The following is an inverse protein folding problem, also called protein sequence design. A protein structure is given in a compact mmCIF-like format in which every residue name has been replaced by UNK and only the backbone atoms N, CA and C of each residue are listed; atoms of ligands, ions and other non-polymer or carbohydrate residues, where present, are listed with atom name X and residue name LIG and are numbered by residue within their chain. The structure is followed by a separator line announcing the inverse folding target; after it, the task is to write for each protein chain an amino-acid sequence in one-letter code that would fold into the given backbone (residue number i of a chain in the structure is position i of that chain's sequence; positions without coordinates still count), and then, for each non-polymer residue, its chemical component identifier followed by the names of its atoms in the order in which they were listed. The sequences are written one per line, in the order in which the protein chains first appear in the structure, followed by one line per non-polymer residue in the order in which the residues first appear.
data_IF_048709713352
#
_entry.id   IF_048709713352
#
_cell.length_a   1.000
_cell.length_b   1.000
_cell.length_c   1.000
_cell.angle_alpha   90.00
_cell.angle_beta   90.00
_cell.angle_gamma   90.00
#
_symmetry.space_group_name_H-M   'P 1'
#
loop_
_entity.id
_entity.type
_entity.pdbx_description
1 polymer ?
#
# COMPACT_ATOMS: atom_id res chain seq x y z
N UNK A 1 24.28 -19.66 15.08
CA UNK A 1 22.98 -18.62 15.35
C UNK A 1 23.57 -17.08 14.76
N UNK A 2 22.49 -16.37 14.12
CA UNK A 2 23.01 -14.95 13.04
C UNK A 2 22.36 -14.44 13.95
N UNK A 3 22.98 -12.81 14.48
CA UNK A 3 22.81 -11.85 14.78
C UNK A 3 21.79 -11.47 14.50
N UNK A 4 20.50 -10.97 14.96
CA UNK A 4 19.31 -10.56 14.42
C UNK A 4 19.66 -8.82 14.52
N UNK A 5 19.65 -8.60 13.29
CA UNK A 5 19.88 -7.06 13.15
C UNK A 5 18.76 -6.00 13.61
N UNK A 6 19.28 -4.94 14.80
CA UNK A 6 18.32 -4.06 14.98
C UNK A 6 18.02 -2.37 13.68
N UNK A 7 17.32 -2.66 13.13
CA UNK A 7 17.18 -1.25 12.10
C UNK A 7 16.77 -0.27 13.12
N UNK A 8 17.85 1.09 12.69
CA UNK A 8 17.54 2.17 13.09
C UNK A 8 17.08 3.15 12.47
N UNK A 9 16.17 4.13 12.42
CA UNK A 9 15.51 5.11 11.73
C UNK A 9 17.48 6.02 11.85
N UNK A 10 18.31 6.21 10.49
CA UNK A 10 19.20 7.02 10.95
C UNK A 10 18.68 8.63 10.39
N UNK A 11 19.02 9.51 10.98
CA UNK A 11 19.43 10.49 10.05
C UNK A 11 19.99 10.38 8.69
N UNK A 12 19.02 10.07 7.58
CA UNK A 12 19.85 9.80 6.27
C UNK A 12 20.04 11.66 5.74
N UNK A 13 21.33 11.75 5.66
CA UNK A 13 21.60 13.02 5.10
C UNK A 13 21.57 12.80 3.11
N UNK A 14 21.63 11.31 3.10
CA UNK A 14 20.80 11.32 1.40
C UNK A 14 19.44 10.76 1.63
N UNK A 15 19.12 11.24 0.31
CA UNK A 15 17.19 11.31 0.55
C UNK A 15 16.98 9.96 0.11
N UNK A 16 17.96 9.13 -0.08
CA UNK A 16 18.09 7.60 -0.74
C UNK A 16 16.85 6.76 -0.25
N UNK A 17 16.25 6.91 0.91
CA UNK A 17 15.25 6.17 1.45
C UNK A 17 13.91 7.52 2.21
N UNK A 18 14.19 8.70 1.30
CA UNK A 18 12.61 9.60 1.20
C UNK A 18 11.78 8.84 0.48
N UNK A 19 10.68 9.68 0.41
CA UNK A 19 9.55 9.17 -0.33
C UNK A 19 9.88 9.24 -1.59
N UNK A 20 9.56 8.39 -2.66
CA UNK A 20 9.68 8.86 -3.58
C UNK A 20 8.78 9.37 -4.41
N UNK A 21 9.19 10.66 -4.71
CA UNK A 21 7.93 11.88 -5.16
C UNK A 21 8.19 11.66 -6.52
N UNK A 22 6.49 11.75 -6.81
CA UNK A 22 6.92 11.73 -8.65
C UNK A 22 6.69 13.16 -8.96
N UNK A 23 7.20 13.62 -9.99
CA UNK A 23 7.07 14.94 -10.30
C UNK A 23 5.45 15.53 -10.32
N UNK A 24 4.44 14.41 -11.23
CA UNK A 24 2.94 14.99 -11.25
C UNK A 24 2.28 13.64 -10.44
N UNK A 25 1.14 14.96 -9.85
CA UNK A 25 0.00 13.87 -9.14
C UNK A 25 -0.79 13.24 -9.94
N UNK A 26 -1.32 12.49 -9.65
CA UNK A 26 -2.56 11.66 -10.47
C UNK A 26 -3.86 13.13 -10.48
N UNK A 27 -4.52 13.29 -11.16
CA UNK A 27 -6.16 13.75 -11.05
C UNK A 27 -6.92 12.97 -10.32
N UNK A 28 -8.43 13.60 -9.99
CA UNK A 28 -9.33 13.47 -8.91
C UNK A 28 -9.80 12.22 -10.13
N UNK A 29 -10.37 12.60 -11.37
CA UNK A 29 -11.06 11.58 -12.12
C UNK A 29 -10.21 10.43 -12.41
N UNK A 30 -8.92 10.23 -12.36
CA UNK A 30 -7.49 9.79 -12.88
C UNK A 30 -8.05 8.63 -11.54
N UNK A 31 -7.68 9.01 -10.63
CA UNK A 31 -7.61 8.26 -9.18
C UNK A 31 -9.39 7.65 -8.97
N UNK A 32 -10.10 8.34 -9.42
CA UNK A 32 -11.71 7.60 -9.38
C UNK A 32 -11.81 6.48 -10.25
N UNK A 33 -10.48 6.29 -11.61
CA UNK A 33 -10.67 5.60 -12.39
C UNK A 33 -10.24 4.30 -11.85
N UNK A 34 -9.08 4.36 -11.46
CA UNK A 34 -7.90 3.74 -10.77
C UNK A 34 -9.13 2.89 -9.54
N UNK A 35 -9.69 3.61 -9.12
CA UNK A 35 -10.50 2.73 -7.84
C UNK A 35 -11.45 1.26 -8.45
N UNK A 36 -12.28 2.42 -9.57
CA UNK A 36 -13.22 1.31 -10.23
C UNK A 36 -12.08 0.08 -10.56
N UNK A 37 -10.76 0.30 -11.07
CA UNK A 37 -10.78 -0.82 -11.97
C UNK A 37 -10.12 -1.90 -10.90
N UNK A 38 -9.60 -1.30 -9.84
CA UNK A 38 -8.93 -2.01 -8.52
C UNK A 38 -9.68 -2.51 -7.78
N UNK A 39 -11.44 -2.27 -7.68
CA UNK A 39 -12.85 -2.89 -6.78
C UNK A 39 -13.17 -3.62 -7.85
N UNK A 40 -13.03 -3.65 -9.62
CA UNK A 40 -13.23 -5.29 -10.60
C UNK A 40 -11.88 -6.02 -9.92
N UNK A 41 -10.88 -5.56 -9.98
CA UNK A 41 -9.66 -6.44 -9.81
C UNK A 41 -9.56 -7.30 -8.11
N UNK A 42 -9.95 -6.57 -7.21
CA UNK A 42 -9.91 -7.07 -6.23
C UNK A 42 -10.68 -8.57 -5.89
N UNK A 43 -11.84 -8.58 -7.29
CA UNK A 43 -12.99 -9.82 -7.11
C UNK A 43 -12.36 -10.74 -7.13
N UNK A 44 -12.18 -12.19 -6.50
CA UNK A 44 -12.04 -13.31 -7.04
C UNK A 44 -12.10 -13.78 -7.90
N UNK A 45 -12.06 -14.45 -9.20
CA UNK A 45 -12.17 -14.69 -10.37
C UNK A 45 -12.26 -13.90 -11.13
N UNK A 46 -12.07 -12.09 -11.47
CA UNK A 46 -12.78 -11.12 -11.75
C UNK A 46 -12.98 -11.35 -13.22
N UNK A 47 -12.00 -12.40 -13.98
CA UNK A 47 -12.30 -12.34 -15.24
C UNK A 47 -13.35 -13.52 -15.89
N UNK A 48 -13.58 -14.17 -14.58
CA UNK A 48 -14.99 -15.20 -14.66
C UNK A 48 -15.86 -14.49 -15.14
N UNK A 49 -16.50 -13.52 -14.59
CA UNK A 49 -17.74 -12.20 -14.83
C UNK A 49 -17.54 -10.94 -15.99
N UNK A 50 -16.89 -10.97 -16.70
CA UNK A 50 -16.59 -9.67 -17.36
C UNK A 50 -17.20 -10.83 -18.85
N UNK A 51 -17.80 -10.08 -19.46
CA UNK A 51 -17.97 -10.26 -20.96
C UNK A 51 -16.65 -9.98 -21.94
N UNK A 52 -16.25 -10.39 -23.24
CA UNK A 52 -15.56 -10.38 -24.11
C UNK A 52 -14.59 -9.27 -24.26
N UNK A 53 -15.49 -8.66 -24.14
CA UNK A 53 -15.38 -6.93 -24.68
C UNK A 53 -14.38 -5.93 -23.35
N UNK A 54 -15.47 -6.54 -22.42
CA UNK A 54 -14.68 -5.67 -21.09
C UNK A 54 -13.58 -6.43 -20.56
N UNK A 55 -13.13 -7.43 -20.82
CA UNK A 55 -12.10 -8.41 -20.52
C UNK A 55 -11.25 -8.19 -21.56
N UNK A 56 -11.42 -7.48 -22.75
CA UNK A 56 -10.32 -6.79 -23.85
C UNK A 56 -9.72 -5.50 -23.65
N UNK A 57 -10.82 -4.43 -23.14
CA UNK A 57 -10.72 -3.46 -22.44
C UNK A 57 -9.61 -3.18 -21.37
N UNK A 58 -10.00 -4.12 -20.19
CA UNK A 58 -9.24 -4.16 -19.26
C UNK A 58 -8.20 -5.00 -19.10
N UNK A 59 -7.50 -5.55 -20.14
CA UNK A 59 -6.25 -6.44 -20.63
C UNK A 59 -5.56 -5.54 -21.03
N UNK A 60 -5.85 -4.69 -22.28
CA UNK A 60 -5.09 -3.45 -22.53
C UNK A 60 -4.71 -2.29 -21.71
N UNK A 61 -5.58 -2.11 -20.66
CA UNK A 61 -5.23 -1.16 -20.10
C UNK A 61 -4.38 -1.65 -18.95
N UNK A 62 -3.85 -2.87 -18.65
CA UNK A 62 -3.14 -3.98 -17.92
C UNK A 62 -1.92 -4.04 -18.55
N UNK A 63 -2.03 -4.78 -19.89
CA UNK A 63 -1.10 -5.01 -20.96
C UNK A 63 0.37 -4.22 -20.68
N UNK A 64 0.18 -2.83 -20.95
CA UNK A 64 1.66 -1.63 -20.61
C UNK A 64 1.74 -2.18 -19.55
N UNK A 65 1.06 -2.61 -18.14
CA UNK A 65 2.26 -2.55 -16.70
C UNK A 65 2.68 -3.77 -17.01
N UNK A 66 2.05 -5.27 -17.65
CA UNK A 66 2.49 -6.59 -17.95
C UNK A 66 3.75 -6.31 -18.72
N UNK A 67 3.84 -5.28 -19.45
CA UNK A 67 5.23 -5.62 -20.77
C UNK A 67 5.86 -4.58 -20.08
N UNK A 68 6.13 -3.71 -19.59
CA UNK A 68 6.76 -2.57 -18.68
C UNK A 68 7.64 -3.41 -17.48
N UNK A 69 6.70 -3.99 -16.82
CA UNK A 69 7.55 -4.82 -15.83
C UNK A 69 8.05 -6.10 -15.87
N UNK A 70 8.06 -6.34 -17.56
CA UNK A 70 8.18 -8.08 -17.94
C UNK A 70 7.77 -8.42 -17.38
N UNK A 71 6.65 -8.49 -16.62
CA UNK A 71 5.93 -10.14 -15.89
C UNK A 71 5.62 -11.18 -16.56
N UNK A 72 6.39 -11.42 -17.77
CA UNK A 72 6.44 -12.72 -18.45
C UNK A 72 7.63 -13.39 -17.62
N UNK A 73 6.85 -14.42 -16.95
CA UNK A 73 7.64 -15.20 -16.32
C UNK A 73 8.08 -16.02 -17.11
N UNK A 74 9.72 -15.12 -17.01
CA UNK A 74 10.78 -16.37 -17.80
C UNK A 74 10.90 -17.70 -16.61
N UNK A 75 9.93 -18.21 -16.87
CA UNK A 75 10.40 -19.96 -16.67
C UNK A 75 8.88 -20.24 -17.25
N UNK A 76 8.86 -21.79 -17.90
CA UNK A 76 7.93 -22.21 -18.39
C UNK A 76 6.54 -22.31 -18.06
N UNK A 77 5.72 -21.75 -18.52
CA UNK A 77 4.17 -21.84 -18.09
C UNK A 77 4.48 -23.17 -17.41
N UNK A 78 3.67 -23.04 -16.00
CA UNK A 78 2.88 -24.16 -15.44
C UNK A 78 2.44 -25.08 -16.48
N UNK A 79 2.08 -26.22 -16.90
CA UNK A 79 0.90 -26.75 -17.15
C UNK A 79 0.18 -26.98 -16.81
N UNK A 80 -0.72 -25.83 -16.01
CA UNK A 80 -1.95 -25.65 -16.20
C UNK A 80 -2.98 -25.70 -17.14
N UNK A 81 -4.26 -26.72 -17.20
CA UNK A 81 -4.84 -26.92 -17.95
C UNK A 81 -5.93 -25.49 -17.88
N UNK A 82 -5.85 -24.38 -17.23
CA UNK A 82 -6.42 -23.40 -17.34
C UNK A 82 -6.08 -22.09 -18.22
N UNK A 83 -7.00 -21.36 -19.42
CA UNK A 83 -6.49 -21.02 -20.29
C UNK A 83 -6.16 -19.62 -20.46
N UNK A 84 -5.86 -19.09 -19.02
CA UNK A 84 -6.00 -17.26 -18.96
C UNK A 84 -4.48 -17.19 -17.61
N UNK A 85 -3.64 -16.29 -17.61
CA UNK A 85 -2.27 -16.67 -17.81
C UNK A 85 -1.41 -15.55 -16.98
N UNK A 86 -2.08 -14.67 -16.40
CA UNK A 86 -1.42 -13.82 -15.66
C UNK A 86 -1.27 -14.61 -14.04
N UNK A 87 0.05 -14.56 -14.10
CA UNK A 87 0.72 -15.13 -13.00
C UNK A 87 0.65 -13.82 -11.69
N UNK A 88 1.09 -13.03 -12.07
CA UNK A 88 1.35 -11.97 -10.98
C UNK A 88 0.59 -10.21 -11.96
N UNK A 89 -0.27 -10.07 -11.40
CA UNK A 89 -1.37 -8.82 -12.12
C UNK A 89 -0.95 -7.55 -10.96
N UNK A 90 -0.22 -6.46 -12.19
CA UNK A 90 -0.42 -5.21 -12.04
C UNK A 90 -1.93 -4.60 -11.87
N UNK A 91 -1.84 -4.09 -10.48
CA UNK A 91 -2.81 -3.01 -9.97
C UNK A 91 -2.93 -1.66 -10.70
N UNK A 92 -3.97 -1.03 -10.86
CA UNK A 92 -4.00 0.35 -11.10
C UNK A 92 -3.30 1.43 -10.94
N UNK A 93 -2.66 1.31 -9.41
CA UNK A 93 -2.14 1.68 -8.54
C UNK A 93 -0.67 1.43 -8.50
N UNK A 94 0.55 2.39 -8.63
CA UNK A 94 1.55 2.44 -9.33
C UNK A 94 2.21 1.35 -7.98
N UNK A 95 3.54 0.63 -8.64
CA UNK A 95 4.12 0.06 -7.73
C UNK A 95 3.30 -1.83 -6.74
N UNK A 96 2.06 -1.96 -7.41
CA UNK A 96 1.12 -2.45 -6.63
C UNK A 96 0.83 -3.70 -7.26
N UNK A 97 1.16 -4.99 -6.73
CA UNK A 97 0.60 -6.02 -7.67
C UNK A 97 -0.14 -7.20 -6.68
N UNK A 98 -0.97 -7.85 -7.92
CA UNK A 98 -2.07 -8.86 -6.63
C UNK A 98 -1.80 -10.03 -7.82
N UNK A 99 -1.95 -11.28 -6.89
CA UNK A 99 -2.33 -12.70 -7.58
C UNK A 99 -3.21 -13.50 -6.95
N UNK A 100 -4.43 -14.55 -7.43
CA UNK A 100 -4.91 -15.00 -6.79
C UNK A 100 -4.42 -16.78 -6.57
N UNK A 101 -3.36 -16.74 -7.02
CA UNK A 101 -2.72 -18.39 -7.76
C UNK A 101 -1.39 -18.54 -7.16
N UNK A 102 -0.55 -17.99 -6.27
CA UNK A 102 0.65 -18.34 -5.74
C UNK A 102 0.60 -18.97 -4.45
N UNK A 103 -0.16 -18.69 -4.11
CA UNK A 103 -1.00 -19.33 -2.76
C UNK A 103 -2.17 -20.63 -2.68
N UNK A 104 -0.76 -21.88 -2.97
CA UNK A 104 -2.17 -23.39 -3.30
C UNK A 104 -2.65 -23.45 -1.28
N UNK A 105 -4.00 -24.09 -1.91
CA UNK A 105 -5.31 -24.62 -0.77
C UNK A 105 -4.65 -25.20 0.23
N UNK A 106 -3.28 -26.44 0.44
CA UNK A 106 -3.22 -26.67 1.35
C UNK A 106 -2.35 -26.06 2.13
N UNK A 107 -1.07 -25.07 1.79
CA UNK A 107 -0.22 -24.23 2.57
C UNK A 107 -1.14 -23.19 3.31
N UNK A 108 -2.20 -22.55 2.55
CA UNK A 108 -3.19 -21.67 2.98
C UNK A 108 -4.21 -22.77 4.43
N UNK A 109 -4.61 -23.98 3.85
CA UNK A 109 -5.14 -24.49 5.04
C UNK A 109 -4.84 -24.65 6.20
N UNK A 110 -3.14 -24.91 5.72
CA UNK A 110 -1.82 -25.22 7.10
C UNK A 110 -1.92 -23.89 7.89
N UNK A 111 -1.51 -22.93 7.13
CA UNK A 111 -1.41 -21.58 7.62
C UNK A 111 -2.56 -21.46 9.01
N UNK A 112 -3.85 -21.30 8.08
CA UNK A 112 -5.17 -21.28 8.95
C UNK A 112 -5.37 -21.93 10.00
N UNK A 113 -5.15 -23.20 10.39
CA UNK A 113 -5.17 -24.42 11.04
C UNK A 113 -4.07 -24.12 12.32
N UNK A 114 -2.62 -23.55 12.03
CA UNK A 114 -1.87 -23.25 12.69
C UNK A 114 -2.21 -21.49 13.49
N UNK A 115 -2.79 -21.23 13.08
CA UNK A 115 -3.11 -19.60 13.29
C UNK A 115 -4.43 -19.52 14.34
N UNK A 116 -5.20 -20.80 13.96
CA UNK A 116 -6.63 -20.22 14.98
C UNK A 116 -6.15 -20.81 16.36
N UNK A 117 -5.53 -21.04 16.85
CA UNK A 117 -5.72 -21.09 18.22
C UNK A 117 -5.02 -19.37 18.80
N UNK A 118 -4.19 -18.84 17.89
CA UNK A 118 -3.67 -17.18 18.30
C UNK A 118 -4.81 -16.28 17.47
N UNK A 119 -5.86 -16.77 16.95
CA UNK A 119 -6.92 -15.83 16.53
C UNK A 119 -7.92 -16.17 17.95
N UNK A 120 -8.09 -17.26 18.36
CA UNK A 120 -9.12 -17.22 19.57
C UNK A 120 -8.42 -16.57 20.88
N UNK A 121 -6.68 -16.37 21.20
CA UNK A 121 -6.50 -15.51 21.95
C UNK A 121 -6.70 -14.44 21.68
N UNK A 122 -6.63 -14.41 20.62
CA UNK A 122 -6.64 -12.25 20.39
C UNK A 122 -7.90 -11.74 20.39
N UNK A 123 -9.21 -12.76 20.16
CA UNK A 123 -10.36 -12.47 19.95
C UNK A 123 -10.83 -12.41 21.66
N UNK A 124 -10.27 -13.48 22.41
CA UNK A 124 -10.36 -13.33 24.10
C UNK A 124 -9.98 -12.04 24.83
N UNK A 125 -8.94 -11.88 24.17
CA UNK A 125 -8.23 -9.90 24.67
C UNK A 125 -9.10 -8.87 24.12
N UNK A 126 -10.03 -9.53 23.19
CA UNK A 126 -10.66 -8.07 22.04
C UNK A 126 -9.52 -7.26 21.83
N UNK A 127 -8.72 -7.52 20.79
CA UNK A 127 -7.63 -7.18 20.66
C UNK A 127 -7.66 -6.41 19.33
N UNK A 128 -8.84 -5.85 18.69
CA UNK A 128 -9.48 -5.65 17.33
C UNK A 128 -9.01 -4.27 17.10
N UNK A 129 -8.56 -3.84 15.94
CA UNK A 129 -7.69 -2.86 15.58
C UNK A 129 -8.35 -2.09 15.38
N UNK A 130 -7.92 -0.61 16.14
CA UNK A 130 -8.59 0.99 16.00
C UNK A 130 -9.18 1.09 14.74
N UNK A 131 -10.66 1.67 14.71
CA UNK A 131 -11.56 2.17 13.56
C UNK A 131 -11.81 0.86 12.49
N UNK A 132 -11.71 0.02 12.84
CA UNK A 132 -12.02 -1.40 12.04
C UNK A 132 -13.48 -1.88 12.29
N UNK A 133 -13.99 -1.05 13.04
CA UNK A 133 -15.87 -1.69 13.32
C UNK A 133 -15.51 -3.25 13.94
N UNK A 134 -14.30 -3.32 14.41
CA UNK A 134 -14.40 -5.07 15.20
C UNK A 134 -14.05 -6.08 14.15
N UNK A 135 -13.78 -5.24 12.43
CA UNK A 135 -13.65 -6.10 11.53
C UNK A 135 -12.35 -6.95 11.24
N UNK A 136 -11.47 -5.93 11.87
CA UNK A 136 -9.32 -6.87 12.14
C UNK A 136 -9.12 -7.05 13.36
N UNK A 137 -8.67 -8.39 13.33
CA UNK A 137 -8.48 -8.66 14.77
C UNK A 137 -6.57 -9.01 14.64
N UNK A 138 -6.14 -8.34 15.44
CA UNK A 138 -4.54 -8.39 15.58
C UNK A 138 -3.93 -9.44 15.72
N UNK A 139 -4.17 -10.42 15.32
CA UNK A 139 -3.07 -11.88 15.59
C UNK A 139 -1.62 -11.53 15.55
N UNK A 140 -1.04 -10.61 14.71
CA UNK A 140 0.38 -10.32 14.31
C UNK A 140 0.65 -8.97 14.48
N UNK A 141 0.86 -8.05 15.21
CA UNK A 141 1.15 -6.22 15.11
C UNK A 141 2.00 -6.08 15.35
N UNK A 142 2.98 -4.94 14.69
CA UNK A 142 4.12 -4.51 15.08
C UNK A 142 4.27 -3.53 16.28
N UNK A 143 2.82 -3.49 16.72
CA UNK A 143 3.00 -2.64 18.30
C UNK A 143 2.75 -3.74 19.48
N UNK A 144 2.15 -4.68 19.11
CA UNK A 144 2.44 -5.82 20.34
C UNK A 144 3.67 -6.01 20.24
N UNK A 145 4.30 -5.84 21.39
CA UNK A 145 5.61 -6.15 21.59
C UNK A 145 7.24 -5.35 21.47
N UNK A 146 6.33 -3.95 20.91
CA UNK A 146 7.28 -3.59 20.42
C UNK A 146 8.25 -2.88 21.50
N UNK A 147 9.75 -2.59 20.74
CA UNK A 147 10.75 -1.89 22.19
C UNK A 147 10.82 -0.57 22.56
N UNK A 148 10.47 -0.32 23.98
CA UNK A 148 10.47 0.94 24.95
C UNK A 148 11.36 1.60 25.40
N UNK A 149 11.90 2.86 25.20
CA UNK A 149 13.10 3.46 25.31
C UNK A 149 12.86 3.13 27.12
N UNK A 150 13.98 2.78 27.48
CA UNK A 150 14.58 3.16 28.95
C UNK A 150 13.82 1.87 29.46
N UNK A 151 12.26 1.13 28.81
CA UNK A 151 12.23 -0.02 30.01
C UNK A 151 12.82 -1.33 29.14
N UNK A 152 12.58 -1.81 27.83
CA UNK A 152 12.90 -2.87 27.08
C UNK A 152 14.31 -3.58 27.34
N UNK A 153 14.25 -4.83 27.83
CA UNK A 153 15.90 -5.06 28.09
C UNK A 153 17.03 -6.00 26.85
N UNK A 154 17.92 -5.33 26.60
CA UNK A 154 19.13 -6.17 25.74
C UNK A 154 20.54 -6.81 26.20
N UNK A 155 20.56 -8.02 25.48
CA UNK A 155 21.77 -8.60 26.23
C UNK A 155 23.25 -7.94 25.66
N UNK A 156 23.53 -7.66 27.02
CA UNK A 156 25.41 -6.87 26.40
C UNK A 156 26.36 -7.28 25.40
N UNK A 157 26.51 -7.85 24.76
CA UNK A 157 27.55 -8.81 23.98
C UNK A 157 27.21 -7.67 22.61
N UNK A 158 26.83 -7.08 22.35
CA UNK A 158 27.66 -6.40 21.44
C UNK A 158 28.52 -4.89 21.24
N UNK A 159 29.39 -4.59 20.80
CA UNK A 159 29.79 -2.99 20.95
C UNK A 159 28.93 -2.21 19.71
N UNK A 160 27.68 -2.56 19.28
CA UNK A 160 26.81 -1.90 18.57
C UNK A 160 25.15 -2.55 18.98
N UNK A 161 24.76 -1.67 19.58
CA UNK A 161 23.68 -1.78 19.67
C UNK A 161 22.11 -2.64 18.59
N UNK A 162 22.80 -2.61 17.30
CA UNK A 162 22.24 -3.19 16.29
C UNK A 162 21.93 -4.53 16.02
N UNK A 163 22.65 -5.61 16.82
CA UNK A 163 22.66 -6.58 16.78
C UNK A 163 22.44 -7.67 18.40
N UNK A 164 21.74 -6.71 19.39
CA UNK A 164 21.58 -7.67 20.61
C UNK A 164 20.71 -8.13 21.35
N UNK A 165 20.59 -9.48 21.46
CA UNK A 165 19.20 -10.33 21.81
C UNK A 165 18.61 -9.84 22.46
N UNK A 166 16.99 -9.26 22.33
CA UNK A 166 16.18 -8.82 23.19
C UNK A 166 15.60 -9.43 24.53
N UNK A 167 16.89 -9.94 24.97
CA UNK A 167 16.83 -10.75 25.86
C UNK A 167 18.14 -10.80 27.18
N UNK A 168 18.08 -9.66 28.51
CA UNK A 168 19.28 -9.15 28.26
C UNK A 168 19.48 -8.65 29.97
N UNK A 169 20.02 -8.47 30.53
CA UNK A 169 20.24 -7.29 31.56
C UNK A 169 20.31 -6.19 31.67
N UNK A 170 20.70 -5.71 30.35
CA UNK A 170 21.17 -4.03 30.14
C UNK A 170 19.56 -3.50 29.38
N UNK A 171 19.39 -1.80 29.94
CA UNK A 171 17.87 -1.21 29.72
C UNK A 171 18.72 -0.79 27.84
N UNK A 172 17.92 -0.67 26.83
CA UNK A 172 17.72 -0.53 25.76
C UNK A 172 17.73 0.62 25.94
N UNK A 173 18.39 1.94 25.40
CA UNK A 173 18.08 3.54 25.60
C UNK A 173 18.53 3.97 24.20
N UNK A 174 17.43 4.98 23.46
CA UNK A 174 17.88 5.62 22.49
C UNK A 174 17.88 7.16 22.64
N UNK A 175 18.72 7.78 21.85
CA UNK A 175 18.35 9.63 22.28
C UNK A 175 16.80 9.77 21.41
N UNK A 176 16.94 11.12 21.90
CA UNK A 176 15.27 11.56 21.59
C UNK A 176 15.78 12.25 20.53
N UNK A 177 14.69 12.32 19.64
CA UNK A 177 14.32 12.62 17.89
C UNK A 177 13.26 14.08 18.42
N UNK A 178 13.75 15.27 17.43
CA UNK A 178 13.02 15.91 17.14
C UNK A 178 11.87 16.36 15.90
N UNK A 179 12.30 14.93 14.85
CA UNK A 179 11.52 14.99 14.17
C UNK A 179 10.23 14.35 14.62
N UNK A 180 9.09 14.74 13.69
CA UNK A 180 7.84 14.64 14.52
C UNK A 180 7.03 13.29 14.72
N UNK A 181 7.46 12.58 13.41
CA UNK A 181 6.68 11.01 13.21
C UNK A 181 7.33 10.41 13.79
N UNK A 182 8.79 10.75 14.42
CA UNK A 182 9.81 9.61 15.26
C UNK A 182 8.97 9.10 16.37
N UNK A 183 8.46 8.39 16.76
CA UNK A 183 8.39 7.96 18.38
C UNK A 183 9.35 8.11 19.61
N UNK A 184 9.52 8.98 20.27
CA UNK A 184 10.76 9.06 21.27
C UNK A 184 10.45 7.96 22.25
N UNK A 185 9.37 6.87 22.61
CA UNK A 185 9.06 5.98 23.50
C UNK A 185 8.80 4.39 22.80
N UNK A 186 8.20 4.42 21.82
CA UNK A 186 8.20 3.33 21.20
C UNK A 186 8.75 3.35 19.78
N UNK A 187 9.25 1.66 19.67
CA UNK A 187 9.87 1.21 18.48
C UNK A 187 9.18 -0.26 17.72
N UNK A 188 9.15 -0.52 16.86
CA UNK A 188 8.42 -1.81 16.40
C UNK A 188 10.06 -2.22 16.19
N UNK A 189 9.53 -3.62 16.80
CA UNK A 189 11.13 -4.51 16.12
C UNK A 189 11.18 -5.34 14.77
N UNK A 190 11.70 -5.21 14.22
CA UNK A 190 11.95 -5.79 12.36
C UNK A 190 11.83 -7.66 12.83
N UNK A 191 11.26 -8.00 12.17
CA UNK A 191 11.80 -9.83 12.10
C UNK A 191 12.50 -9.63 10.78
N UNK A 192 13.82 -10.22 10.78
CA UNK A 192 14.76 -10.28 9.58
C UNK A 192 14.49 -11.81 9.36
N UNK A 193 14.41 -11.53 7.79
CA UNK A 193 14.44 -12.53 7.03
C UNK A 193 15.93 -12.79 6.27
N UNK A 194 15.81 -13.99 6.09
CA UNK A 194 17.37 -14.33 5.07
C UNK A 194 16.71 -15.15 3.98
N UNK A 195 16.79 -15.20 3.03
CA UNK A 195 16.83 -15.21 1.56
C UNK A 195 18.40 -15.91 0.43
N UNK A 196 18.20 -17.47 0.60
CA UNK A 196 19.68 -17.59 0.19
C UNK A 196 19.69 -17.50 -1.21
N UNK A 197 20.80 -18.22 -1.68
CA UNK A 197 21.38 -18.12 -3.45
C UNK A 197 20.14 -18.91 -4.45
N UNK A 198 19.47 -19.42 -3.50
CA UNK A 198 18.12 -20.79 -4.36
C UNK A 198 16.81 -20.22 -4.17
N UNK A 199 16.87 -18.81 -3.41
CA UNK A 199 15.28 -18.48 -3.10
C UNK A 199 14.66 -19.00 -1.54
N UNK A 200 15.29 -19.50 -0.50
CA UNK A 200 14.65 -19.76 0.56
C UNK A 200 14.50 -19.04 1.37
N UNK A 201 13.97 -18.83 2.30
CA UNK A 201 13.27 -17.92 3.21
C UNK A 201 13.30 -18.48 4.56
N UNK A 202 14.05 -17.37 5.41
CA UNK A 202 13.91 -18.04 6.92
C UNK A 202 14.06 -17.31 7.96
N UNK A 203 13.02 -16.89 8.71
CA UNK A 203 13.22 -15.98 9.76
C UNK A 203 14.46 -16.04 10.77
N UNK A 204 14.98 -15.43 10.81
CA UNK A 204 16.39 -14.84 11.45
C UNK A 204 16.06 -14.84 13.05
N UNK A 205 14.80 -14.62 13.61
CA UNK A 205 14.19 -13.96 15.05
C UNK A 205 13.08 -14.27 15.11
N UNK A 206 12.33 -14.45 15.86
CA UNK A 206 10.91 -14.06 16.89
C UNK A 206 9.85 -13.28 15.80
N UNK A 207 9.25 -13.74 15.16
CA UNK A 207 7.49 -12.76 14.53
C UNK A 207 7.12 -12.48 15.71
N UNK A 208 6.56 -10.73 16.06
CA UNK A 208 5.77 -10.76 17.07
C UNK A 208 4.87 -11.10 17.43
N UNK A 209 4.06 -11.79 18.66
CA UNK A 209 3.35 -12.73 19.13
C UNK A 209 3.21 -14.09 18.84
N UNK A 210 4.63 -14.40 18.18
CA UNK A 210 4.42 -16.17 17.73
C UNK A 210 5.58 -16.51 18.11
N UNK A 211 5.86 -16.37 19.07
CA UNK A 211 7.52 -17.45 19.79
C UNK A 211 7.55 -19.05 18.94
N UNK A 212 8.68 -18.99 18.43
CA UNK A 212 9.19 -19.89 17.76
C UNK A 212 9.40 -21.56 18.27
N UNK A 213 9.33 -21.11 19.80
CA UNK A 213 9.12 -22.34 20.82
C UNK A 213 7.54 -23.24 20.29
N UNK A 214 6.70 -22.28 20.31
CA UNK A 214 5.49 -22.64 20.91
C UNK A 214 4.73 -22.85 19.48
N UNK A 215 5.05 -21.70 18.24
CA UNK A 215 4.47 -22.21 16.97
C UNK A 215 5.44 -22.79 16.25
N UNK A 216 6.60 -23.46 16.69
CA UNK A 216 7.37 -23.98 15.69
C UNK A 216 6.33 -24.35 14.27
N UNK A 217 5.52 -25.39 13.87
CA UNK A 217 5.21 -25.27 13.12
C UNK A 217 4.80 -24.41 11.88
N UNK A 218 4.61 -23.50 12.25
CA UNK A 218 3.96 -22.23 11.97
C UNK A 218 4.74 -21.99 11.21
N UNK A 219 6.21 -21.45 11.27
CA UNK A 219 7.51 -21.15 10.94
C UNK A 219 7.83 -21.42 9.54
N UNK A 220 7.81 -22.65 9.39
CA UNK A 220 7.98 -23.00 7.71
C UNK A 220 6.96 -22.92 6.71
N UNK A 221 6.02 -22.52 7.58
CA UNK A 221 4.73 -22.78 6.59
C UNK A 221 4.39 -21.35 6.00
N UNK A 222 5.04 -19.58 7.22
CA UNK A 222 5.30 -18.49 6.86
C UNK A 222 6.33 -18.01 5.84
N UNK A 223 7.83 -19.31 6.21
CA UNK A 223 8.42 -19.24 5.39
C UNK A 223 7.85 -19.70 4.16
N UNK A 224 7.42 -20.32 3.61
CA UNK A 224 7.05 -20.76 2.42
C UNK A 224 6.39 -19.72 1.36
N UNK A 225 5.61 -19.34 2.68
CA UNK A 225 4.51 -17.97 2.09
C UNK A 225 5.50 -16.68 1.57
N UNK A 226 6.46 -16.97 2.89
CA UNK A 226 7.29 -15.64 1.95
C UNK A 226 8.27 -16.03 0.81
N UNK A 227 8.44 -16.74 0.54
CA UNK A 227 9.66 -17.60 -0.78
C UNK A 227 8.20 -17.44 -2.23
N UNK A 228 6.99 -17.51 -1.55
CA UNK A 228 6.16 -17.12 -2.90
C UNK A 228 5.99 -15.83 -3.20
N UNK A 229 6.15 -15.12 -2.13
CA UNK A 229 6.04 -13.77 -2.29
C UNK A 229 7.24 -12.96 -2.71
N UNK A 230 7.92 -13.51 -2.68
CA UNK A 230 9.38 -13.00 -2.81
C UNK A 230 9.94 -12.15 -4.83
N UNK A 231 9.14 -13.12 -5.78
CA UNK A 231 9.05 -12.36 -6.88
C UNK A 231 7.99 -11.00 -7.20
N UNK A 232 7.14 -10.89 -6.16
CA UNK A 232 5.99 -9.60 -5.91
C UNK A 232 6.95 -8.43 -5.14
N UNK A 233 7.60 -9.29 -4.52
CA UNK A 233 8.46 -7.75 -3.75
C UNK A 233 9.54 -7.10 -4.55
N UNK A 234 9.80 -8.27 -5.72
CA UNK A 234 11.18 -7.88 -6.50
C UNK A 234 10.13 -6.75 -7.48
N UNK A 235 9.20 -7.18 -8.00
CA UNK A 235 8.34 -6.26 -9.02
C UNK A 235 8.19 -5.42 -8.29
N UNK A 236 8.00 -4.72 -6.62
CA UNK A 236 7.47 -3.60 -6.24
C UNK A 236 8.34 -2.84 -6.26
N UNK A 237 9.84 -3.64 -5.71
CA UNK A 237 10.72 -2.55 -5.59
C UNK A 237 11.68 -2.25 -7.17
N UNK A 238 11.58 -3.46 -8.15
CA UNK A 238 11.59 -2.69 -9.70
C UNK A 238 10.67 -1.21 -9.86
N UNK A 239 9.94 -1.34 -9.23
CA UNK A 239 8.73 0.14 -9.72
C UNK A 239 9.09 0.79 -9.17
N UNK A 240 10.30 0.93 -7.92
CA UNK A 240 10.67 1.99 -7.42
C UNK A 240 11.50 3.18 -8.32
N UNK A 241 11.85 2.93 -9.45
CA UNK A 241 12.10 3.51 -9.95
C UNK A 241 11.81 4.33 -11.56
N UNK A 242 10.48 3.45 -11.18
CA UNK A 242 10.06 3.73 -12.41
C UNK A 242 9.17 4.54 -12.30
N UNK A 243 8.17 6.20 -13.37
CA UNK A 243 7.18 6.65 -13.33
C UNK A 243 5.83 6.51 -13.39
N UNK A 244 5.47 6.67 -12.53
CA UNK A 244 3.89 6.26 -12.44
C UNK A 244 3.19 6.42 -13.73
N UNK A 245 2.24 5.63 -14.31
CA UNK A 245 1.57 5.88 -15.42
C UNK A 245 0.26 6.78 -15.32
N UNK A 246 0.02 7.67 -16.16
CA UNK A 246 -0.96 8.79 -16.33
C UNK A 246 -1.99 7.80 -17.51
N UNK A 247 -3.35 7.79 -17.05
CA UNK A 247 -3.95 7.31 -18.10
C UNK A 247 -4.66 8.59 -18.57
N UNK A 248 -4.79 9.71 -17.95
CA UNK A 248 -5.62 10.67 -18.68
C UNK A 248 -4.18 11.32 -19.00
N UNK A 249 -4.26 11.52 -20.16
CA UNK A 249 -2.89 12.07 -21.21
C UNK A 249 -2.91 13.26 -21.32
N UNK A 250 -2.32 14.48 -21.92
CA UNK A 250 -2.90 15.65 -22.55
C UNK A 250 -2.62 16.69 -21.25
N UNK A 251 -3.00 16.53 -19.86
CA UNK A 251 -3.54 17.51 -18.93
C UNK A 251 -2.74 18.65 -19.25
N UNK A 252 -2.44 19.58 -19.30
CA UNK A 252 -1.02 20.47 -18.70
C UNK A 252 -0.87 21.38 -17.44
N UNK A 253 -0.44 20.38 -16.51
CA UNK A 253 -0.60 20.19 -15.28
C UNK A 253 -0.19 21.55 -14.89
N UNK A 254 0.92 22.37 -15.44
CA UNK A 254 1.15 23.98 -15.30
C UNK A 254 -0.03 24.80 -15.21
N UNK A 255 -1.17 24.63 -15.72
CA UNK A 255 -2.52 25.08 -15.93
C UNK A 255 -3.42 24.67 -14.83
N UNK A 256 -3.74 23.81 -14.29
CA UNK A 256 -4.29 23.10 -13.37
C UNK A 256 -3.76 22.98 -11.92
N UNK A 257 -2.92 22.67 -11.88
CA UNK A 257 -2.28 22.93 -10.30
C UNK A 257 -2.23 24.19 -9.81
N UNK A 258 -2.54 24.20 -8.48
CA UNK A 258 -3.01 25.50 -7.89
C UNK A 258 -1.36 26.31 -7.79
N UNK A 259 -1.19 27.54 -8.04
CA UNK A 259 -0.18 27.96 -7.95
C UNK A 259 0.39 28.82 -6.50
N UNK A 260 -0.44 28.95 -5.45
CA UNK A 260 -0.60 28.94 -4.01
C UNK A 260 -1.62 28.63 -3.47
N UNK A 261 -1.32 28.97 -2.07
CA UNK A 261 -2.64 28.86 -0.73
C UNK A 261 -3.85 28.89 -0.97
N UNK A 262 -4.12 30.05 -1.48
CA UNK A 262 -5.86 30.61 -1.85
C UNK A 262 -6.24 29.73 -2.96
N UNK A 263 -5.68 29.91 -4.08
CA UNK A 263 -5.95 28.80 -4.82
C UNK A 263 -6.36 27.13 -4.18
N UNK A 264 -5.05 26.71 -4.05
CA UNK A 264 -5.50 25.46 -3.84
C UNK A 264 -7.00 25.21 -2.32
N UNK A 265 -6.81 26.15 -1.83
CA UNK A 265 -8.35 26.56 -0.77
C UNK A 265 -9.57 26.58 -1.53
N UNK A 266 -9.58 27.45 -3.04
CA UNK A 266 -10.70 27.58 -3.46
C UNK A 266 -10.69 26.24 -4.40
N UNK A 267 -10.05 25.64 -4.82
CA UNK A 267 -10.23 24.31 -5.60
C UNK A 267 -10.72 23.30 -4.89
N UNK A 268 -10.17 22.96 -3.56
CA UNK A 268 -10.98 22.14 -2.68
C UNK A 268 -12.09 22.60 -1.91
N UNK A 269 -12.49 23.90 -1.27
CA UNK A 269 -14.16 24.28 -1.13
C UNK A 269 -14.98 23.80 -2.29
N UNK A 270 -14.97 24.15 -3.76
CA UNK A 270 -15.21 23.89 -4.53
C UNK A 270 -15.30 21.68 -5.16
N UNK A 271 -14.32 21.45 -5.06
CA UNK A 271 -14.09 19.93 -4.87
C UNK A 271 -15.08 19.19 -4.09
N UNK A 272 -15.06 19.72 -2.71
CA UNK A 272 -16.15 18.77 -1.86
C UNK A 272 -17.36 19.57 -1.84
N UNK A 273 -18.13 20.77 -2.42
CA UNK A 273 -19.09 21.11 -2.90
C UNK A 273 -19.34 20.13 -4.05
N UNK A 274 -18.98 19.61 -4.82
CA UNK A 274 -19.15 18.98 -6.13
C UNK A 274 -19.46 17.27 -5.49
N UNK A 275 -19.00 17.17 -4.40
CA UNK A 275 -18.81 15.68 -3.56
C UNK A 275 -20.20 15.38 -3.01
N UNK A 276 -20.61 16.96 -2.50
CA UNK A 276 -22.41 16.82 -2.15
C UNK A 276 -23.12 17.04 -2.61
N UNK A 277 -22.93 17.76 -3.96
CA UNK A 277 -23.70 17.87 -5.07
C UNK A 277 -23.13 17.98 -6.26
N UNK A 278 -22.93 16.84 -6.95
CA UNK A 278 -22.43 16.88 -8.62
C UNK A 278 -23.03 17.40 -9.46
N UNK A 279 -23.99 17.91 -8.88
CA UNK A 279 -24.67 19.09 -10.00
C UNK A 279 -24.50 20.51 -10.05
N UNK A 280 -23.33 20.86 -8.92
CA UNK A 280 -23.13 22.37 -8.23
C UNK A 280 -22.33 22.48 -9.82
N UNK A 281 -22.80 23.90 -10.85
CA UNK A 281 -22.35 24.13 -11.66
C UNK A 281 -21.49 25.74 -11.56
N UNK A 282 -21.45 26.49 -10.74
CA UNK A 282 -20.91 27.17 -10.47
C UNK A 282 -19.70 27.98 -9.21
N UNK A 283 -18.73 28.42 -10.31
CA UNK A 283 -17.56 28.36 -9.91
C UNK A 283 -17.46 30.34 -9.71
N UNK A 284 -18.61 30.72 -9.60
CA UNK A 284 -19.60 32.22 -9.71
C UNK A 284 -18.68 33.50 -8.47
N UNK A 285 -18.78 34.12 -8.80
CA UNK A 285 -18.54 35.38 -7.36
C UNK A 285 -19.32 34.87 -6.40
N UNK A 286 -20.57 34.50 -6.79
CA UNK A 286 -21.21 34.35 -5.47
C UNK A 286 -20.72 33.38 -3.91
N UNK A 287 -19.98 32.94 -4.18
CA UNK A 287 -19.20 32.24 -2.96
C UNK A 287 -18.20 32.39 -2.75
N UNK A 288 -17.65 33.54 -3.00
CA UNK A 288 -16.17 34.49 -2.70
C UNK A 288 -15.76 34.30 -1.07
N UNK A 289 -17.13 34.74 -0.22
CA UNK A 289 -16.72 35.01 0.75
C UNK A 289 -17.00 33.74 1.86
N UNK A 290 -17.59 32.74 1.33
CA UNK A 290 -17.46 31.63 1.73
C UNK A 290 -16.56 30.20 1.59
N UNK A 291 -15.66 31.09 0.44
CA UNK A 291 -13.93 30.40 -0.07
C UNK A 291 -13.19 31.32 1.21
N UNK A 292 -13.21 32.64 1.10
CA UNK A 292 -12.37 33.22 1.98
C UNK A 292 -12.92 32.39 3.46
N UNK A 293 -13.73 32.59 3.83
CA UNK A 293 -13.73 31.65 5.11
C UNK A 293 -13.33 30.01 5.25
N UNK A 294 -13.52 29.97 4.20
CA UNK A 294 -12.87 28.34 4.36
C UNK A 294 -11.20 28.45 3.94
N UNK A 295 -10.68 29.40 3.16
CA UNK A 295 -9.62 29.65 3.37
C UNK A 295 -8.57 30.46 4.39
N UNK A 296 -9.16 30.63 5.99
CA UNK A 296 -8.80 31.41 6.37
C UNK A 296 -8.32 29.86 7.49
N UNK A 297 -9.15 28.75 7.70
CA UNK A 297 -9.20 27.33 8.28
C UNK A 297 -8.66 26.36 7.51
N UNK A 298 -7.84 26.55 6.15
CA UNK A 298 -7.64 25.61 5.32
C UNK A 298 -6.45 25.42 5.70
N UNK A 299 -5.82 24.36 6.00
CA UNK A 299 -4.33 23.53 6.56
C UNK A 299 -4.14 22.88 5.08
N UNK A 300 -3.15 23.32 4.57
CA UNK A 300 -2.40 22.46 3.47
C UNK A 300 -1.92 20.93 3.84
N UNK A 301 -1.87 21.31 4.93
CA UNK A 301 -0.97 19.75 5.74
C UNK A 301 -2.10 18.73 6.10
N UNK A 302 -3.77 19.04 5.81
CA UNK A 302 -4.54 17.95 6.18
C UNK A 302 -5.55 18.26 4.30
N UNK A 303 -4.81 18.39 3.77
CA UNK A 303 -4.86 18.11 2.24
C UNK A 303 -5.18 16.80 1.99
N UNK A 304 -5.86 15.77 1.83
CA UNK A 304 -6.03 14.46 1.20
C UNK A 304 -5.48 15.09 -0.03
N UNK A 305 -3.67 14.50 -0.54
CA UNK A 305 -3.53 15.24 -1.48
C UNK A 305 -3.85 15.34 -2.48
N UNK A 306 -4.09 16.89 -2.87
CA UNK A 306 -5.02 17.91 -3.49
C UNK A 306 -4.43 17.97 -5.06
N UNK A 307 -5.65 16.75 -5.87
CA UNK A 307 -4.99 16.56 -7.13
C UNK A 307 -6.14 17.55 -8.08
N UNK A 308 -5.69 18.22 -9.16
CA UNK A 308 -6.38 19.22 -9.67
C UNK A 308 -7.60 18.30 -10.21
N UNK A 309 -8.54 19.42 -10.10
CA UNK A 309 -10.08 18.66 -10.78
C UNK A 309 -10.09 19.15 -12.09
N UNK A 310 -10.39 18.51 -12.94
CA UNK A 310 -10.20 18.48 -14.64
C UNK A 310 -11.41 19.48 -14.67
N UNK A 311 -10.60 20.84 -15.31
CA UNK A 311 -11.30 21.65 -16.19
C UNK A 311 -12.73 21.46 -16.61
N UNK A 312 -13.76 21.74 -15.49
CA UNK A 312 -15.28 22.05 -15.91
C UNK A 312 -15.29 22.66 -16.77
N UNK A 313 -16.11 22.62 -18.50
CA UNK A 313 -16.06 23.42 -19.12
C UNK A 313 -14.98 24.41 -20.11
N UNK A 314 -13.76 24.10 -20.13
CA UNK A 314 -12.87 24.80 -21.02
C UNK A 314 -12.14 23.67 -21.58
N UNK A 315 -12.49 22.31 -21.43
CA UNK A 315 -12.04 21.61 -22.46
C UNK A 315 -12.62 20.56 -23.06
N UNK A 316 -13.19 20.45 -24.34
CA UNK A 316 -14.01 19.61 -24.79
C UNK A 316 -13.17 17.94 -25.04
N UNK A 317 -13.49 17.13 -23.32
CA UNK A 317 -13.13 16.07 -23.20
C UNK A 317 -14.35 15.12 -23.28
N UNK A 318 -15.70 15.45 -23.67
CA UNK A 318 -16.82 14.17 -23.78
C UNK A 318 -16.34 13.85 -25.33
N UNK A 319 -15.61 14.15 -26.00
CA UNK A 319 -15.33 13.54 -27.40
C UNK A 319 -14.44 12.44 -27.49
N UNK A 320 -13.64 12.01 -26.68
CA UNK A 320 -12.32 11.00 -26.36
C UNK A 320 -12.61 9.77 -25.10
N UNK A 321 -13.28 10.01 -24.27
CA UNK A 321 -13.96 8.75 -23.06
C UNK A 321 -15.35 8.54 -23.58
N UNK A 322 -15.99 7.36 -24.16
CA UNK A 322 -17.14 7.43 -24.23
C UNK A 322 -17.39 6.52 -23.23
N UNK A 323 -18.70 7.20 -22.47
CA UNK A 323 -19.43 6.47 -21.08
C UNK A 323 -19.02 4.97 -21.26
N UNK A 324 -19.48 4.30 -20.42
CA UNK A 324 -18.61 2.76 -20.17
C UNK A 324 -20.04 2.69 -19.13
N UNK A 325 -20.76 1.68 -19.74
CA UNK A 325 -21.75 0.86 -18.82
C UNK A 325 -21.43 -0.09 -18.45
N UNK A 326 -21.85 -0.66 -16.88
CA UNK A 326 -20.74 -1.45 -16.03
C UNK A 326 -22.16 -1.37 -15.27
N UNK A 327 -22.92 -2.67 -15.02
CA UNK A 327 -23.91 -3.15 -14.56
C UNK A 327 -24.98 -1.85 -14.03
N UNK A 328 -25.66 -1.61 -14.93
CA UNK A 328 -26.82 -0.61 -15.34
C UNK A 328 -26.43 1.13 -14.83
N UNK A 329 -25.33 0.87 -14.20
CA UNK A 329 -24.49 2.65 -13.78
C UNK A 329 -24.07 3.02 -15.36
N UNK A 330 -24.39 4.19 -15.34
CA UNK A 330 -23.50 4.73 -16.30
C UNK A 330 -22.34 5.65 -16.01
N UNK A 331 -21.41 5.18 -15.98
CA UNK A 331 -19.81 6.33 -15.58
C UNK A 331 -19.69 7.08 -16.37
N UNK A 332 -20.08 8.55 -16.15
CA UNK A 332 -19.67 9.83 -16.79
C UNK A 332 -18.05 10.06 -16.11
#
# INVERSE_FOLDING_TARGET
MSATSFWRPRAHTDNKFAYVTFDEPYTLVELKYMDILCQILMKPQWWSALSDNDFGFLVRELEFYVNQYMLTTNEQPLPSTDPHPLGIVPLPAHGVFMTDHLVDSDLLRSIQALTAPLEAEARARGDFHPNSNDQVLDIVHPSLYCAVNGRTRITSSSSSLSSAPLAGESVLQWPLSSVFDVSNRFQWLPTPVHVDSCGHASFQSYINNIHPSDHSDLYPQLASLFELMLPMFETCLGSADAQPRHRIAHINMDQVMPTNKSECARQAFFAQRRLDNPNSVTDGDEFDDDVWEFAESFDEANAPLFLPALPTDEFEFETQFPSVKLNNNTLQ
#
